data_IF_744642328179
#
_entry.id   IF_744642328179
#
_cell.length_a   1.000
_cell.length_b   1.000
_cell.length_c   1.000
_cell.angle_alpha   90.00
_cell.angle_beta   90.00
_cell.angle_gamma   90.00
#
_symmetry.space_group_name_H-M   'P 1'
#
loop_
_entity.id
_entity.type
_entity.pdbx_description
1 polymer ?
#
# COMPACT_ATOMS: atom_id res chain seq x y z
N UNK A 1 19.21 -53.30 34.34
CA UNK A 1 20.33 -53.88 33.53
C UNK A 1 19.47 -53.68 32.06
N UNK A 2 20.07 -53.26 31.20
CA UNK A 2 20.10 -53.49 29.55
C UNK A 2 20.14 -52.14 28.86
N UNK A 3 21.61 -52.37 28.77
CA UNK A 3 22.46 -51.85 27.56
C UNK A 3 21.92 -51.19 26.39
N UNK A 4 23.00 -50.10 26.38
CA UNK A 4 23.31 -49.06 25.52
C UNK A 4 23.40 -49.67 24.14
N UNK A 5 22.62 -48.79 23.50
CA UNK A 5 23.89 -48.53 22.08
C UNK A 5 23.53 -47.37 21.41
N UNK A 6 24.82 -46.82 21.37
CA UNK A 6 24.64 -45.47 20.11
C UNK A 6 25.22 -45.87 19.03
N UNK A 7 24.84 -44.46 18.09
CA UNK A 7 25.22 -44.95 16.39
C UNK A 7 25.86 -43.23 16.54
N UNK A 8 27.17 -44.02 15.93
CA UNK A 8 27.66 -42.36 15.28
C UNK A 8 27.28 -41.85 14.16
N UNK A 9 27.94 -40.71 14.08
CA UNK A 9 27.84 -39.55 12.86
C UNK A 9 28.95 -39.92 12.03
N UNK A 10 28.53 -40.27 10.63
CA UNK A 10 29.73 -40.23 9.41
C UNK A 10 29.97 -39.10 8.76
N UNK A 11 30.73 -38.32 8.96
CA UNK A 11 31.13 -37.72 7.82
C UNK A 11 31.38 -37.76 6.50
N UNK A 12 30.97 -37.34 5.52
CA UNK A 12 30.81 -37.42 4.15
C UNK A 12 32.04 -36.32 3.67
N UNK A 13 33.25 -36.51 2.91
CA UNK A 13 34.04 -35.39 2.35
C UNK A 13 33.67 -34.69 1.07
N UNK A 14 33.97 -33.47 1.11
CA UNK A 14 33.95 -32.73 -0.38
C UNK A 14 34.93 -33.58 -1.32
N UNK A 15 34.55 -33.83 -2.62
CA UNK A 15 35.27 -33.56 -3.52
C UNK A 15 34.64 -33.09 -4.76
N UNK A 16 35.92 -31.77 -5.01
CA UNK A 16 35.43 -30.98 -6.42
C UNK A 16 36.96 -31.11 -7.58
N UNK A 17 36.95 -31.86 -8.90
CA UNK A 17 37.96 -31.07 -9.52
C UNK A 17 37.13 -30.26 -9.98
N UNK A 18 38.74 -29.15 -10.01
CA UNK A 18 38.59 -28.00 -10.84
C UNK A 18 39.32 -29.01 -12.21
N UNK A 19 39.21 -28.31 -13.64
CA UNK A 19 39.97 -28.82 -15.00
C UNK A 19 39.85 -27.52 -15.42
N UNK A 20 40.80 -27.28 -16.13
CA UNK A 20 41.44 -26.15 -17.30
C UNK A 20 41.37 -27.13 -18.80
N UNK A 21 41.23 -26.32 -19.90
CA UNK A 21 42.12 -26.48 -20.70
C UNK A 21 42.79 -24.63 -21.17
N UNK A 22 43.92 -25.38 -21.68
CA UNK A 22 44.59 -24.34 -22.04
C UNK A 22 45.37 -24.99 -23.75
N UNK A 23 45.56 -24.38 -24.66
CA UNK A 23 46.22 -24.37 -26.13
C UNK A 23 45.73 -25.39 -26.67
N UNK A 24 45.51 -24.89 -28.18
CA UNK A 24 46.39 -24.28 -29.04
C UNK A 24 45.44 -23.33 -30.14
N UNK A 25 45.84 -22.43 -31.14
CA UNK A 25 46.95 -22.17 -32.21
C UNK A 25 45.80 -22.81 -33.43
N UNK A 26 45.70 -21.85 -34.56
CA UNK A 26 46.28 -20.48 -34.88
C UNK A 26 45.86 -20.28 -36.34
N UNK A 27 45.94 -18.95 -37.11
CA UNK A 27 45.80 -19.15 -38.74
C UNK A 27 44.18 -18.29 -38.41
N UNK A 28 44.93 -16.51 -38.70
CA UNK A 28 44.88 -15.75 -39.56
C UNK A 28 43.39 -16.04 -40.93
N UNK A 29 42.82 -15.06 -40.78
CA UNK A 29 42.79 -13.92 -42.25
C UNK A 29 42.07 -12.54 -42.11
N UNK A 30 42.88 -11.91 -42.45
CA UNK A 30 41.66 -10.36 -42.72
C UNK A 30 40.96 -9.84 -43.46
N UNK A 31 40.17 -8.99 -42.51
CA UNK A 31 39.74 -8.27 -43.63
C UNK A 31 39.56 -6.86 -42.45
N UNK A 32 40.49 -5.85 -42.74
CA UNK A 32 40.08 -4.78 -42.31
C UNK A 32 39.24 -3.39 -43.25
N UNK A 33 38.12 -3.49 -43.42
CA UNK A 33 37.48 -2.77 -43.69
C UNK A 33 37.09 -1.40 -42.50
N UNK A 34 38.02 -0.64 -42.86
CA UNK A 34 37.77 0.64 -42.03
C UNK A 34 36.45 1.09 -43.16
N UNK A 35 35.79 1.56 -42.13
CA UNK A 35 34.98 2.75 -42.72
C UNK A 35 34.75 3.71 -41.81
N UNK A 36 35.63 4.64 -42.45
CA UNK A 36 35.78 6.23 -42.37
C UNK A 36 34.15 6.84 -41.93
N UNK A 37 33.77 7.71 -41.17
CA UNK A 37 32.76 8.48 -41.07
C UNK A 37 32.19 9.12 -42.03
N UNK A 38 31.08 9.42 -42.42
CA UNK A 38 30.21 10.59 -42.93
C UNK A 38 29.67 10.94 -41.75
N UNK A 39 29.91 11.84 -41.17
CA UNK A 39 29.16 13.20 -40.38
C UNK A 39 28.77 14.02 -41.66
N UNK A 40 27.27 14.63 -41.54
CA UNK A 40 26.83 15.75 -42.10
C UNK A 40 26.52 15.14 -43.67
N UNK A 41 25.48 14.97 -43.90
CA UNK A 41 24.13 15.65 -45.38
C UNK A 41 22.96 15.78 -44.70
N UNK A 42 23.42 17.36 -43.74
CA UNK A 42 21.86 17.86 -43.98
C UNK A 42 21.92 18.63 -45.32
N UNK A 43 20.68 18.18 -45.64
CA UNK A 43 19.82 18.42 -47.45
C UNK A 43 19.50 20.16 -47.15
N UNK A 44 20.29 21.25 -47.69
CA UNK A 44 19.61 22.48 -47.64
C UNK A 44 18.13 22.42 -48.34
N UNK A 45 16.97 22.94 -47.48
CA UNK A 45 15.98 23.16 -47.78
C UNK A 45 15.66 24.27 -48.82
N UNK A 46 15.26 23.55 -50.65
CA UNK A 46 15.03 24.20 -51.31
C UNK A 46 13.86 25.09 -51.44
N UNK A 47 14.22 26.88 -51.13
CA UNK A 47 13.31 27.37 -51.22
C UNK A 47 12.49 27.43 -52.32
N UNK A 48 11.35 26.98 -51.76
CA UNK A 48 10.00 27.43 -52.88
C UNK A 48 9.23 28.16 -52.19
N UNK A 49 9.12 29.55 -52.55
CA UNK A 49 8.27 30.60 -52.56
C UNK A 49 6.85 30.39 -52.94
N UNK A 50 6.10 29.52 -52.26
CA UNK A 50 4.87 29.33 -52.13
C UNK A 50 3.91 30.04 -50.75
N UNK A 51 3.00 30.69 -50.66
CA UNK A 51 2.50 31.33 -49.84
C UNK A 51 1.48 30.38 -49.08
N UNK A 52 2.43 29.65 -47.97
CA UNK A 52 2.14 29.09 -46.80
C UNK A 52 1.06 29.90 -45.44
N UNK A 53 -0.32 29.43 -45.65
CA UNK A 53 -1.04 29.99 -44.30
C UNK A 53 -0.10 30.43 -43.20
N UNK A 54 -0.02 31.22 -42.26
CA UNK A 54 0.28 32.03 -41.00
C UNK A 54 -0.64 30.77 -39.78
N UNK A 55 -0.09 29.18 -40.35
CA UNK A 55 -0.42 28.21 -39.18
C UNK A 55 0.40 28.83 -38.10
N UNK A 56 -0.11 29.47 -36.73
CA UNK A 56 0.10 29.76 -35.69
C UNK A 56 0.85 28.75 -35.24
N UNK A 57 2.55 28.97 -34.65
CA UNK A 57 3.16 28.10 -34.46
C UNK A 57 3.18 27.56 -33.01
N UNK A 58 1.99 26.77 -32.45
CA UNK A 58 1.79 27.26 -31.15
C UNK A 58 3.33 27.12 -30.13
N UNK A 59 3.26 27.84 -29.41
CA UNK A 59 4.53 28.22 -28.31
C UNK A 59 5.25 26.48 -28.05
N UNK A 60 6.24 26.67 -28.31
CA UNK A 60 7.24 25.04 -28.15
C UNK A 60 7.07 25.57 -26.38
N UNK A 61 6.23 24.57 -25.73
CA UNK A 61 6.25 24.41 -24.08
C UNK A 61 7.91 24.38 -23.63
N UNK A 62 8.74 24.94 -23.03
CA UNK A 62 9.86 24.66 -22.30
C UNK A 62 9.72 23.15 -21.91
N UNK A 63 11.30 22.65 -22.11
CA UNK A 63 11.29 21.31 -21.67
C UNK A 63 10.91 20.87 -20.29
N UNK A 64 9.71 20.00 -19.74
CA UNK A 64 9.51 20.31 -18.76
C UNK A 64 10.55 18.79 -18.28
N UNK A 65 11.02 19.38 -17.18
CA UNK A 65 11.29 17.63 -16.21
C UNK A 65 10.55 16.55 -16.44
N UNK A 66 11.14 15.32 -16.67
CA UNK A 66 10.32 14.08 -16.71
C UNK A 66 9.98 13.76 -14.58
N UNK A 67 8.95 13.46 -14.81
CA UNK A 67 8.27 12.81 -13.45
C UNK A 67 9.34 12.82 -12.06
N UNK A 68 10.43 11.52 -12.59
CA UNK A 68 11.20 10.91 -11.91
C UNK A 68 12.92 12.31 -11.29
N UNK A 69 12.74 12.84 -12.78
CA UNK A 69 13.65 13.89 -11.86
C UNK A 69 12.88 15.28 -11.09
N UNK A 70 11.42 15.49 -11.10
CA UNK A 70 11.55 16.49 -10.33
C UNK A 70 11.16 15.61 -9.27
N UNK A 71 10.93 14.62 -8.86
CA UNK A 71 10.49 13.90 -7.41
C UNK A 71 12.00 13.84 -6.81
N UNK A 72 13.28 13.39 -7.37
CA UNK A 72 14.68 13.99 -6.57
C UNK A 72 14.77 14.68 -6.11
N UNK A 73 13.91 15.80 -6.98
CA UNK A 73 14.67 17.04 -6.18
C UNK A 73 13.31 17.69 -5.10
N UNK A 74 12.53 17.01 -4.72
CA UNK A 74 11.61 17.01 -3.96
C UNK A 74 11.97 16.69 -2.00
N UNK A 75 12.05 17.85 -1.46
CA UNK A 75 12.15 17.34 0.29
C UNK A 75 11.57 15.88 0.49
N UNK A 76 12.06 15.17 1.12
CA UNK A 76 11.76 13.59 1.31
C UNK A 76 10.40 14.01 2.12
N UNK A 77 10.52 15.31 3.23
CA UNK A 77 9.61 15.39 4.10
C UNK A 77 8.07 16.34 3.35
N UNK A 78 7.94 16.47 2.28
CA UNK A 78 7.07 17.34 1.77
C UNK A 78 6.20 15.83 0.61
N UNK A 79 6.87 14.92 0.45
CA UNK A 79 6.10 14.23 -0.68
C UNK A 79 4.70 13.53 0.41
N UNK A 80 3.70 13.55 -0.34
CA UNK A 80 2.49 13.24 0.20
C UNK A 80 3.01 11.76 0.45
N UNK A 81 1.84 10.79 1.24
CA UNK A 81 1.95 10.06 1.62
C UNK A 81 1.00 9.07 0.95
N UNK A 82 0.34 9.97 0.25
CA UNK A 82 -1.36 8.76 0.06
C UNK A 82 -1.04 8.17 -1.44
N UNK A 83 -0.61 7.14 -1.51
CA UNK A 83 -0.14 6.21 -2.09
C UNK A 83 -1.16 5.26 -3.19
N UNK A 84 -2.24 5.30 -2.63
CA UNK A 84 -3.79 4.37 -1.97
C UNK A 84 -3.43 3.02 -2.10
N UNK A 85 -4.27 2.07 -1.84
CA UNK A 85 -4.23 1.09 -1.12
C UNK A 85 -2.89 0.14 -1.85
N UNK A 86 -2.00 -0.62 -1.96
CA UNK A 86 -1.34 -1.52 -2.80
C UNK A 86 -2.19 -2.22 -3.30
N UNK A 87 -1.94 -1.88 -4.75
CA UNK A 87 -2.55 -3.51 -5.50
C UNK A 87 -2.07 -4.58 -5.61
N UNK A 88 -3.56 -5.24 -5.56
CA UNK A 88 -3.66 -6.58 -5.53
C UNK A 88 -3.86 -7.21 -3.94
N UNK A 89 -3.87 -5.83 -2.42
CA UNK A 89 -3.91 -6.19 -1.53
C UNK A 89 -5.58 -7.03 -1.60
N UNK A 90 -5.44 -8.07 -0.82
CA UNK A 90 -6.73 -8.46 -0.91
C UNK A 90 -7.54 -8.67 0.76
N UNK A 91 -9.06 -7.59 0.71
CA UNK A 91 -9.76 -7.67 1.83
C UNK A 91 -10.77 -8.50 2.49
N UNK A 92 -10.37 -9.72 3.01
CA UNK A 92 -11.30 -11.07 3.00
C UNK A 92 -12.76 -10.26 4.01
N UNK A 93 -13.94 -10.98 2.90
CA UNK A 93 -15.01 -9.87 3.72
C UNK A 93 -15.50 -11.02 4.82
N UNK A 94 -16.71 -10.32 5.47
CA UNK A 94 -16.99 -11.10 6.72
C UNK A 94 -18.09 -12.20 6.37
N UNK A 95 -18.69 -13.01 6.91
CA UNK A 95 -18.99 -14.17 6.55
C UNK A 95 -20.84 -13.74 5.96
N UNK A 96 -21.11 -12.52 5.54
CA UNK A 96 -22.71 -12.04 5.33
C UNK A 96 -22.16 -11.60 4.02
N UNK A 97 -21.16 -10.72 3.91
CA UNK A 97 -21.00 -10.62 2.75
C UNK A 97 -20.05 -11.56 1.77
N UNK A 98 -19.68 -12.63 2.29
CA UNK A 98 -19.19 -13.72 1.25
C UNK A 98 -20.20 -14.83 0.44
N UNK A 99 -19.61 -15.14 -0.43
CA UNK A 99 -20.41 -16.18 -1.17
C UNK A 99 -20.76 -17.26 -0.47
N UNK A 100 -22.05 -17.11 -0.58
CA UNK A 100 -22.78 -18.72 0.43
C UNK A 100 -21.91 -20.22 -0.30
N UNK A 101 -21.89 -21.07 0.72
CA UNK A 101 -20.76 -22.52 0.54
C UNK A 101 -22.02 -23.28 -0.41
N UNK A 102 -23.38 -23.25 -0.05
CA UNK A 102 -24.21 -24.12 -1.02
C UNK A 102 -24.85 -23.35 -2.00
N UNK A 103 -24.80 -22.16 -2.34
CA UNK A 103 -25.48 -21.81 -3.40
C UNK A 103 -24.15 -21.21 -4.80
N UNK A 104 -23.27 -20.71 -4.07
CA UNK A 104 -22.09 -20.31 -5.02
C UNK A 104 -20.84 -21.03 -4.86
N UNK A 105 -20.60 -22.53 -4.72
CA UNK A 105 -19.42 -23.65 -4.27
C UNK A 105 -18.51 -22.81 -4.82
N UNK A 106 -18.50 -22.83 -6.06
CA UNK A 106 -17.06 -22.69 -7.39
C UNK A 106 -16.83 -20.69 -6.77
N UNK A 107 -17.71 -19.82 -6.17
CA UNK A 107 -17.41 -18.37 -6.63
C UNK A 107 -16.68 -18.50 -4.67
N UNK A 108 -17.21 -19.32 -3.80
CA UNK A 108 -16.87 -19.23 -2.55
C UNK A 108 -15.33 -19.78 -2.57
N UNK A 109 -14.79 -21.15 -3.04
CA UNK A 109 -13.73 -21.29 -3.48
C UNK A 109 -12.47 -20.77 -4.13
N UNK A 110 -13.13 -20.30 -5.52
CA UNK A 110 -12.31 -19.33 -5.86
C UNK A 110 -11.79 -17.77 -4.58
N UNK A 111 -12.88 -17.77 -3.87
CA UNK A 111 -12.77 -16.63 -2.95
C UNK A 111 -11.06 -17.15 -1.51
N UNK A 112 -11.61 -18.05 -1.46
CA UNK A 112 -10.41 -19.17 -0.67
C UNK A 112 -9.36 -19.40 -1.16
N UNK A 113 -9.35 -20.23 -2.47
CA UNK A 113 -7.93 -19.99 -3.28
C UNK A 113 -7.55 -18.51 -2.99
N UNK A 114 -7.76 -17.49 -3.68
CA UNK A 114 -7.44 -15.81 -4.03
C UNK A 114 -6.98 -15.62 -2.47
N UNK A 115 -7.67 -15.62 -1.62
CA UNK A 115 -7.02 -15.22 -0.18
C UNK A 115 -5.94 -15.97 0.26
N UNK A 116 -5.91 -17.48 0.39
CA UNK A 116 -4.96 -18.10 0.45
C UNK A 116 -3.62 -17.68 0.03
N UNK A 117 -3.70 -17.66 -1.67
CA UNK A 117 -2.19 -17.14 -2.78
C UNK A 117 -2.15 -16.00 -2.14
N UNK A 118 -2.58 -15.01 -1.59
CA UNK A 118 -2.94 -13.42 -1.25
C UNK A 118 -1.80 -13.38 -0.21
N UNK A 119 -2.41 -14.51 0.77
CA UNK A 119 -1.58 -14.31 2.08
C UNK A 119 0.01 -14.74 1.68
N UNK A 120 0.11 -16.00 1.02
CA UNK A 120 1.43 -16.71 1.16
C UNK A 120 2.28 -15.47 0.34
N UNK A 121 1.44 -15.01 -0.87
CA UNK A 121 2.45 -14.12 -1.31
C UNK A 121 3.07 -12.82 -0.65
N UNK A 122 2.01 -12.16 0.45
CA UNK A 122 1.82 -11.23 1.14
C UNK A 122 3.25 -11.22 2.40
N UNK A 123 3.23 -12.87 3.28
CA UNK A 123 3.99 -13.25 3.76
C UNK A 123 5.14 -13.12 3.04
N UNK A 124 5.86 -13.99 2.04
CA UNK A 124 6.87 -13.94 1.18
C UNK A 124 7.51 -12.15 0.98
N UNK A 125 6.66 -11.72 0.52
CA UNK A 125 6.76 -10.72 0.03
C UNK A 125 7.51 -9.52 1.24
N UNK A 126 6.41 -9.66 2.22
CA UNK A 126 7.06 -8.50 3.79
C UNK A 126 8.39 -9.38 4.22
N UNK A 127 7.93 -10.70 4.18
CA UNK A 127 9.96 -11.48 4.40
C UNK A 127 10.84 -11.03 3.76
N UNK A 128 10.58 -11.36 2.34
CA UNK A 128 11.93 -10.88 1.62
C UNK A 128 11.92 -9.33 1.62
N UNK A 129 11.32 -8.44 1.36
CA UNK A 129 11.78 -7.25 1.83
C UNK A 129 12.22 -6.79 3.22
N UNK A 130 11.96 -7.39 3.95
CA UNK A 130 12.65 -6.49 5.57
C UNK A 130 13.50 -7.30 5.91
N UNK A 131 13.86 -8.38 5.16
CA UNK A 131 15.02 -9.32 5.01
C UNK A 131 16.35 -8.80 4.22
N UNK A 132 16.22 -8.81 3.42
CA UNK A 132 16.91 -8.99 1.85
C UNK A 132 16.84 -7.83 0.96
N UNK A 133 15.68 -6.53 1.18
CA UNK A 133 16.02 -5.58 0.41
C UNK A 133 16.18 -4.62 1.13
N UNK A 134 15.43 -4.28 2.53
CA UNK A 134 15.74 -3.32 3.37
C UNK A 134 16.92 -3.28 3.82
N UNK A 135 17.97 -1.99 3.69
CA UNK A 135 18.75 -1.44 4.25
C UNK A 135 18.86 -0.12 5.05
N UNK A 136 18.68 -0.05 6.63
CA UNK A 136 18.98 -1.20 7.54
C UNK A 136 18.11 -2.46 7.26
N UNK A 137 18.50 -3.79 7.84
CA UNK A 137 17.10 -4.36 7.94
C UNK A 137 15.73 -4.28 8.52
N UNK A 138 14.78 -4.25 8.28
CA UNK A 138 13.38 -3.55 8.78
C UNK A 138 13.22 -4.69 9.49
N UNK A 139 12.30 -4.26 10.71
CA UNK A 139 11.88 -5.18 11.82
C UNK A 139 10.13 -5.48 11.53
N UNK A 140 10.21 -6.97 10.88
CA UNK A 140 8.93 -7.75 10.89
C UNK A 140 7.87 -7.24 11.71
N UNK A 141 8.01 -6.62 12.86
CA UNK A 141 7.07 -6.29 14.44
C UNK A 141 5.92 -7.46 14.10
N UNK A 142 5.93 -8.58 14.47
CA UNK A 142 4.47 -9.47 13.63
C UNK A 142 3.58 -9.36 14.61
N UNK A 143 3.85 -9.22 15.83
CA UNK A 143 3.27 -9.09 17.22
C UNK A 143 2.95 -7.53 17.45
N UNK A 144 3.22 -7.08 17.16
CA UNK A 144 3.06 -5.08 17.16
C UNK A 144 2.29 -4.96 16.71
N UNK A 145 1.75 -4.98 15.00
CA UNK A 145 0.96 -4.65 14.25
C UNK A 145 -0.27 -4.45 14.89
N UNK A 146 -1.18 -5.81 15.45
CA UNK A 146 -1.96 -5.44 15.80
C UNK A 146 -2.27 -4.18 17.40
N UNK A 147 -1.02 -4.14 17.95
CA UNK A 147 -0.64 -2.76 19.05
C UNK A 147 -0.82 -1.51 18.34
N UNK A 148 -0.39 -1.13 17.14
CA UNK A 148 0.19 -0.36 16.75
C UNK A 148 -1.67 0.13 16.42
N UNK A 149 -1.91 -0.80 15.00
CA UNK A 149 -3.34 -0.57 14.74
C UNK A 149 -4.18 0.16 15.58
N UNK A 150 -4.44 -0.88 16.81
CA UNK A 150 -5.37 -0.22 17.79
C UNK A 150 -4.92 0.90 18.38
N UNK A 151 -3.68 1.36 18.76
CA UNK A 151 -3.15 2.59 19.44
C UNK A 151 -3.67 3.80 18.63
N UNK A 152 -3.56 3.78 16.81
CA UNK A 152 -3.54 4.71 16.07
C UNK A 152 -5.18 4.74 15.87
N UNK A 153 -6.05 3.67 15.88
CA UNK A 153 -7.58 3.91 15.91
C UNK A 153 -8.18 5.20 16.62
N UNK A 154 -7.56 3.92 18.33
CA UNK A 154 -8.31 5.03 19.02
C UNK A 154 -7.77 6.50 19.01
N UNK A 155 -6.55 6.52 18.95
CA UNK A 155 -6.19 8.08 18.84
C UNK A 155 -6.86 9.02 17.81
N UNK A 156 -6.61 8.35 16.88
CA UNK A 156 -7.70 9.55 15.60
C UNK A 156 -9.23 9.57 15.73
N UNK A 157 -10.16 8.59 16.46
CA UNK A 157 -11.12 9.10 16.93
C UNK A 157 -11.00 10.25 18.10
N UNK A 158 -10.79 9.65 19.10
CA UNK A 158 -10.16 10.51 20.18
C UNK A 158 -10.26 12.07 19.58
N UNK A 159 -8.98 11.90 18.78
CA UNK A 159 -8.83 13.39 18.46
C UNK A 159 -9.12 14.27 17.12
N UNK A 160 -10.28 13.34 16.09
CA UNK A 160 -10.75 13.26 15.85
C UNK A 160 -12.36 14.53 16.67
N UNK A 161 -12.70 13.60 17.79
CA UNK A 161 -14.22 13.66 18.95
C UNK A 161 -13.61 15.48 19.31
N UNK A 162 -12.38 15.27 20.16
CA UNK A 162 -11.46 16.68 20.54
C UNK A 162 -11.92 17.70 18.97
N UNK A 163 -11.71 17.62 18.15
CA UNK A 163 -11.12 19.02 17.17
C UNK A 163 -10.10 18.86 16.85
N UNK A 164 -9.02 18.09 17.25
CA UNK A 164 -7.45 18.82 17.13
C UNK A 164 -6.73 18.53 16.18
N UNK A 165 -7.03 19.48 15.21
CA UNK A 165 -5.95 19.23 13.80
C UNK A 165 -4.85 18.78 13.98
N UNK A 166 -4.21 19.46 14.39
CA UNK A 166 -2.68 19.09 14.53
C UNK A 166 -2.21 17.60 14.67
N UNK A 167 -2.80 17.01 15.59
CA UNK A 167 -2.61 15.77 15.92
C UNK A 167 -3.22 14.76 14.82
N UNK A 168 -4.36 15.25 14.10
CA UNK A 168 -4.93 14.29 12.81
C UNK A 168 -3.84 14.62 11.66
N UNK A 169 -2.99 16.25 11.35
CA UNK A 169 -2.07 16.00 10.28
C UNK A 169 -0.70 15.18 10.91
N UNK A 170 -0.71 14.94 12.09
CA UNK A 170 0.77 13.83 12.44
C UNK A 170 1.17 12.67 12.56
N UNK A 171 -0.84 11.99 12.36
CA UNK A 171 -0.98 10.49 12.63
C UNK A 171 -1.89 9.94 11.49
N UNK A 172 -2.33 10.99 11.12
CA UNK A 172 -2.94 9.89 9.67
C UNK A 172 -2.26 10.88 8.15
N UNK A 173 -2.76 9.95 6.90
CA UNK A 173 -2.37 10.19 5.54
C UNK A 173 -2.98 11.68 5.55
N UNK A 174 -2.02 12.74 4.47
CA UNK A 174 -2.62 13.92 4.00
C UNK A 174 -4.25 13.93 3.38
N UNK A 175 -4.57 12.48 2.89
CA UNK A 175 -5.84 12.42 2.54
C UNK A 175 -7.07 12.52 3.40
N UNK A 176 -6.67 11.12 4.18
CA UNK A 176 -7.32 11.07 5.48
C UNK A 176 -7.55 12.65 6.44
N UNK A 177 -6.35 12.93 6.78
CA UNK A 177 -6.36 14.44 7.40
C UNK A 177 -7.10 15.69 7.07
N UNK A 178 -6.98 15.59 5.53
CA UNK A 178 -7.68 16.77 4.99
C UNK A 178 -9.58 16.48 5.13
N UNK A 179 -9.42 15.50 4.83
CA UNK A 179 -11.26 14.68 5.06
C UNK A 179 -11.94 14.99 6.50
N UNK A 180 -10.92 14.54 7.57
CA UNK A 180 -11.52 15.06 8.94
C UNK A 180 -11.61 15.96 9.74
N UNK A 181 -10.58 17.05 9.01
CA UNK A 181 -10.26 18.65 9.25
C UNK A 181 -11.70 19.07 8.76
N UNK A 182 -12.23 19.00 7.67
CA UNK A 182 -13.32 19.37 6.98
C UNK A 182 -14.39 18.85 7.56
N UNK A 183 -14.74 17.74 8.11
CA UNK A 183 -16.06 17.28 9.13
C UNK A 183 -15.96 18.23 10.10
N UNK A 184 -14.75 18.40 10.57
CA UNK A 184 -14.21 18.95 11.87
C UNK A 184 -14.85 20.54 12.05
N UNK A 185 -14.61 21.61 10.79
CA UNK A 185 -14.96 22.73 10.58
C UNK A 185 -16.01 22.95 10.04
N UNK A 186 -16.94 21.36 9.68
CA UNK A 186 -18.02 21.81 9.06
C UNK A 186 -18.98 21.32 10.83
N UNK A 187 -18.54 20.84 11.82
CA UNK A 187 -19.59 20.83 12.97
C UNK A 187 -19.65 22.20 13.18
N UNK A 188 -21.25 22.42 14.23
CA UNK A 188 -21.82 23.65 14.81
C UNK A 188 -20.27 23.74 16.16
N UNK A 189 -20.61 25.32 16.20
CA UNK A 189 -19.34 25.20 17.29
C UNK A 189 -19.99 24.96 18.86
N UNK A 190 -21.24 25.04 18.60
CA UNK A 190 -22.23 24.99 19.97
C UNK A 190 -22.30 23.26 20.42
N UNK A 191 -22.36 22.26 19.22
CA UNK A 191 -21.99 21.07 20.07
C UNK A 191 -20.44 20.59 20.19
N UNK A 192 -20.71 19.94 21.19
CA UNK A 192 -19.31 18.97 21.59
C UNK A 192 -19.45 17.30 20.99
N UNK A 193 -18.53 16.90 20.64
CA UNK A 193 -18.52 15.42 20.18
C UNK A 193 -17.61 14.91 20.69
N UNK A 194 -17.74 13.61 21.95
CA UNK A 194 -17.55 12.92 22.13
C UNK A 194 -17.40 11.20 22.17
N UNK A 195 -16.03 11.34 21.94
CA UNK A 195 -16.33 9.01 21.42
C UNK A 195 -15.81 9.03 22.36
N UNK A 196 -16.02 7.36 22.72
CA UNK A 196 -15.72 6.70 23.88
C UNK A 196 -15.40 4.94 23.02
N UNK A 197 -14.47 4.39 23.04
CA UNK A 197 -14.16 2.75 22.86
C UNK A 197 -14.52 2.49 24.24
N UNK A 198 -15.76 1.53 24.21
CA UNK A 198 -16.23 0.31 25.31
C UNK A 198 -15.85 -0.91 25.24
N UNK A 199 -15.53 -1.55 24.17
CA UNK A 199 -14.53 -2.81 24.12
C UNK A 199 -14.50 -3.58 22.54
N UNK A 200 -13.31 -3.95 22.09
CA UNK A 200 -13.23 -4.64 21.26
C UNK A 200 -14.15 -6.00 21.04
N UNK A 201 -14.65 -6.70 20.17
CA UNK A 201 -15.63 -7.59 20.23
C UNK A 201 -14.82 -8.74 19.72
N UNK A 202 -14.63 -9.82 20.38
CA UNK A 202 -13.68 -10.84 20.37
C UNK A 202 -15.11 -11.98 19.73
N UNK A 203 -14.25 -12.22 18.78
CA UNK A 203 -14.89 -12.75 17.50
C UNK A 203 -14.11 -14.33 16.62
N UNK A 204 -15.01 -15.45 15.86
CA UNK A 204 -13.62 -16.26 15.24
C UNK A 204 -13.45 -15.54 14.46
N UNK A 205 -14.08 -14.40 13.95
CA UNK A 205 -13.57 -13.37 12.72
C UNK A 205 -12.56 -12.53 12.84
N UNK A 206 -12.32 -12.41 14.29
CA UNK A 206 -11.07 -11.74 14.55
C UNK A 206 -10.21 -12.42 15.43
N UNK A 207 -10.33 -13.89 15.47
CA UNK A 207 -9.49 -14.82 15.86
C UNK A 207 -9.68 -14.55 17.53
N UNK A 208 -10.17 -13.75 18.05
CA UNK A 208 -10.76 -13.27 19.56
C UNK A 208 -9.94 -12.45 20.32
N UNK A 209 -8.87 -12.02 19.42
CA UNK A 209 -8.51 -10.96 19.92
C UNK A 209 -9.14 -9.12 19.20
N UNK A 210 -10.26 -9.22 18.82
CA UNK A 210 -11.07 -7.96 17.87
C UNK A 210 -10.22 -6.85 16.97
N UNK A 211 -9.10 -7.63 17.17
CA UNK A 211 -8.19 -6.97 15.74
C UNK A 211 -7.49 -7.98 15.19
N UNK A 212 -7.66 -8.41 13.65
CA UNK A 212 -7.25 -8.91 12.60
C UNK A 212 -6.34 -8.60 11.42
N UNK A 213 -5.48 -8.94 11.06
CA UNK A 213 -4.29 -8.62 10.24
C UNK A 213 -5.09 -9.84 9.10
N UNK A 214 -5.08 -8.86 7.77
CA UNK A 214 -6.03 -9.43 6.78
C UNK A 214 -4.87 -9.27 5.71
N UNK A 215 -4.00 -8.12 5.43
CA UNK A 215 -2.92 -7.98 4.54
C UNK A 215 -2.00 -7.25 5.45
N UNK A 216 -0.92 -7.60 4.39
CA UNK A 216 0.59 -6.90 5.37
C UNK A 216 1.61 -7.07 4.10
N UNK A 217 1.52 -5.88 3.21
CA UNK A 217 2.75 -5.96 2.04
C UNK A 217 3.51 -5.09 2.37
N UNK A 218 4.55 -5.08 1.87
CA UNK A 218 5.77 -4.11 1.70
C UNK A 218 5.98 -4.08 0.08
N UNK A 219 6.22 -2.83 -0.47
CA UNK A 219 6.82 -2.25 -1.98
C UNK A 219 7.90 -1.64 -2.16
N UNK A 220 9.12 -1.58 -2.76
CA UNK A 220 10.02 -0.52 -2.71
C UNK A 220 9.16 0.51 -3.35
N UNK A 221 9.48 1.38 -3.87
CA UNK A 221 9.20 3.13 -4.78
C UNK A 221 10.00 2.48 -6.03
N UNK A 222 9.84 2.50 -7.21
CA UNK A 222 10.57 2.43 -8.20
C UNK A 222 11.18 3.63 -8.79
N UNK A 223 10.12 4.55 -8.32
CA UNK A 223 10.88 5.95 -9.08
C UNK A 223 11.84 6.49 -8.44
N UNK A 224 11.69 6.14 -6.82
CA UNK A 224 12.52 6.59 -5.62
C UNK A 224 13.64 5.89 -4.81
N UNK A 225 14.84 5.80 -4.80
CA UNK A 225 15.77 5.10 -4.75
C UNK A 225 15.62 5.06 -2.88
N UNK A 226 15.71 3.86 -2.63
CA UNK A 226 15.92 3.76 -0.80
C UNK A 226 14.49 4.15 -0.35
N UNK A 227 13.64 3.84 -1.05
CA UNK A 227 12.09 4.33 -0.65
C UNK A 227 11.06 3.09 -1.10
N UNK A 228 10.65 3.37 0.03
CA UNK A 228 9.45 1.92 0.60
C UNK A 228 8.19 1.86 1.31
N UNK A 229 7.46 1.39 0.73
CA UNK A 229 5.99 1.83 1.83
C UNK A 229 5.27 0.28 1.92
N UNK A 230 5.12 0.20 3.56
CA UNK A 230 4.76 -1.42 4.03
C UNK A 230 3.10 -0.65 4.37
N UNK A 231 1.89 -1.52 3.97
CA UNK A 231 0.39 -1.36 4.27
C UNK A 231 0.01 -2.43 5.22
N UNK A 232 -0.41 -2.07 6.11
CA UNK A 232 -1.25 -3.32 6.94
C UNK A 232 -2.42 -2.99 6.89
N UNK A 233 -3.57 -4.10 6.44
CA UNK A 233 -5.00 -4.03 6.39
C UNK A 233 -5.62 -4.77 7.59
N UNK A 234 -6.55 -4.08 8.72
CA UNK A 234 -6.84 -4.56 9.80
C UNK A 234 -8.09 -4.82 10.07
N UNK A 235 -8.74 -5.72 10.24
CA UNK A 235 -10.28 -5.72 10.58
C UNK A 235 -10.14 -5.31 12.33
N UNK A 236 -11.08 -4.01 12.29
CA UNK A 236 -11.26 -3.86 14.16
C UNK A 236 -13.00 -4.22 14.17
N UNK A 237 -13.29 -5.02 14.82
CA UNK A 237 -14.45 -5.08 15.58
C UNK A 237 -14.45 -4.46 16.68
N UNK A 238 -15.68 -3.42 17.46
CA UNK A 238 -15.53 -2.98 18.18
C UNK A 238 -17.09 -2.07 18.51
N UNK A 239 -17.60 -2.19 20.00
CA UNK A 239 -18.43 -0.96 20.53
C UNK A 239 -17.85 -0.07 20.55
N UNK A 240 -18.49 1.58 19.93
CA UNK A 240 -18.21 2.51 20.31
C UNK A 240 -19.56 3.29 21.19
N UNK A 241 -18.96 4.37 21.29
CA UNK A 241 -20.11 5.17 21.99
C UNK A 241 -19.81 6.47 21.49
N UNK A 242 -20.71 7.22 20.60
CA UNK A 242 -20.80 8.41 20.62
C UNK A 242 -21.81 9.15 21.03
N UNK A 243 -21.55 10.24 21.84
CA UNK A 243 -22.64 11.01 22.12
C UNK A 243 -22.24 12.70 21.78
N UNK A 244 -23.26 13.44 21.64
CA UNK A 244 -23.31 15.01 20.77
C UNK A 244 -24.12 15.93 22.33
N UNK A 245 -22.87 16.46 23.08
CA UNK A 245 -23.83 17.59 23.42
C UNK A 245 -23.28 19.13 23.21
N UNK A 246 -25.52 19.44 23.42
CA UNK A 246 -25.19 20.74 23.09
C UNK A 246 -24.76 21.64 24.31
N UNK A 247 -23.60 22.92 24.05
CA UNK A 247 -23.89 23.87 25.42
C UNK A 247 -24.51 24.93 24.92
N UNK A 248 -25.74 24.94 25.96
CA UNK A 248 -26.74 25.54 26.04
C UNK A 248 -27.09 25.72 27.71
N UNK A 249 -26.37 27.11 28.25
CA UNK A 249 -26.26 27.78 29.27
C UNK A 249 -27.77 28.11 30.14
N UNK A 250 -28.62 27.31 29.60
CA UNK A 250 -29.75 28.00 30.48
C UNK A 250 -31.50 27.50 30.32
N UNK A 251 -31.92 26.36 31.27
CA UNK A 251 -32.87 25.73 31.27
C UNK A 251 -33.45 25.05 30.64
N UNK A 252 -32.39 23.77 30.00
CA UNK A 252 -32.80 22.35 29.84
C UNK A 252 -32.36 21.36 29.86
N UNK A 253 -32.43 21.28 31.43
CA UNK A 253 -31.92 19.88 32.40
C UNK A 253 -32.80 18.69 31.43
N UNK A 254 -34.08 18.98 30.74
CA UNK A 254 -35.29 18.68 30.52
C UNK A 254 -34.74 18.14 28.68
N UNK A 255 -34.31 18.97 27.97
CA UNK A 255 -33.80 18.81 26.17
C UNK A 255 -32.85 18.14 26.44
N UNK A 256 -31.85 17.68 27.35
CA UNK A 256 -30.71 17.09 27.27
C UNK A 256 -31.17 15.79 26.71
N UNK A 257 -32.39 15.08 27.01
CA UNK A 257 -32.32 14.20 26.55
C UNK A 257 -32.91 13.12 25.29
N UNK A 258 -32.05 14.18 24.20
CA UNK A 258 -32.07 13.85 22.67
C UNK A 258 -31.07 13.40 22.24
N UNK A 259 -29.96 12.33 23.41
CA UNK A 259 -28.84 11.97 23.33
C UNK A 259 -28.75 10.67 23.88
N UNK A 260 -29.42 9.57 24.33
CA UNK A 260 -28.56 8.19 25.19
C UNK A 260 -27.24 8.20 24.39
N UNK A 261 -26.54 7.79 25.26
CA UNK A 261 -24.91 6.80 24.49
C UNK A 261 -25.45 5.86 23.86
N UNK A 262 -25.42 6.20 21.92
CA UNK A 262 -25.60 5.06 21.22
C UNK A 262 -24.40 4.10 21.23
N UNK A 263 -24.52 3.21 21.82
CA UNK A 263 -23.49 2.09 21.92
C UNK A 263 -23.66 1.44 20.28
N UNK A 264 -23.01 1.29 19.48
CA UNK A 264 -22.93 1.00 18.07
C UNK A 264 -21.63 -0.22 17.81
N UNK A 265 -22.59 -1.34 17.66
CA UNK A 265 -21.24 -2.55 16.82
C UNK A 265 -21.12 -1.74 15.55
N UNK A 266 -19.21 -1.84 15.85
CA UNK A 266 -18.80 -1.67 14.10
C UNK A 266 -17.53 -2.76 13.81
N UNK A 267 -17.65 -2.94 12.37
CA UNK A 267 -16.70 -3.25 11.76
C UNK A 267 -16.34 -2.77 10.88
N UNK A 268 -14.83 -2.36 11.08
CA UNK A 268 -14.02 -1.28 9.79
C UNK A 268 -12.56 -2.02 9.58
N UNK A 269 -12.50 -2.05 8.30
CA UNK A 269 -11.10 -2.05 7.81
C UNK A 269 -10.21 -0.82 7.56
N UNK A 270 -9.12 -0.58 8.75
CA UNK A 270 -8.56 0.02 8.88
C UNK A 270 -6.76 0.24 8.16
N UNK A 271 -6.63 0.93 7.48
CA UNK A 271 -5.11 0.55 6.78
C UNK A 271 -4.59 1.62 7.16
N UNK A 272 -3.42 0.69 7.86
CA UNK A 272 -1.98 1.57 8.36
C UNK A 272 -1.08 1.48 7.45
N UNK A 273 0.01 2.78 7.35
CA UNK A 273 1.49 2.45 6.99
C UNK A 273 1.96 2.78 7.88
N UNK A 274 3.13 2.58 7.13
CA UNK A 274 4.87 3.24 7.12
C UNK A 274 5.53 3.30 5.83
N UNK A 275 5.90 4.96 5.74
CA UNK A 275 6.72 4.92 4.62
C UNK A 275 7.97 5.01 4.60
N UNK A 276 8.83 4.46 3.98
CA UNK A 276 10.68 5.03 4.30
C UNK A 276 10.99 5.44 3.09
N UNK A 277 11.55 6.99 3.38
CA UNK A 277 11.67 7.25 2.12
C UNK A 277 13.28 8.32 2.14
N UNK A 278 14.34 7.82 1.00
CA UNK A 278 15.48 8.50 0.75
C UNK A 278 16.40 7.71 2.01
N UNK A 279 15.95 6.60 2.48
CA UNK A 279 16.67 5.92 4.27
C UNK A 279 16.01 6.17 4.91
N UNK A 280 15.11 7.33 5.26
CA UNK A 280 14.30 7.65 6.81
C UNK A 280 13.13 7.17 6.63
N UNK A 281 12.95 6.45 8.14
CA UNK A 281 11.98 5.27 8.42
C UNK A 281 10.78 6.86 8.90
N UNK A 282 9.65 6.87 8.33
CA UNK A 282 8.36 7.75 9.11
C UNK A 282 8.15 6.71 10.68
N UNK A 283 7.00 7.45 10.92
CA UNK A 283 6.35 6.68 11.80
C UNK A 283 5.23 6.32 10.90
N UNK A 284 4.31 4.89 11.90
CA UNK A 284 3.05 4.51 11.40
C UNK A 284 1.86 5.83 11.36
N UNK A 285 1.21 5.16 10.23
CA UNK A 285 0.02 6.37 10.23
C UNK A 285 -1.35 6.03 9.71
N UNK A 286 -2.39 6.09 10.10
CA UNK A 286 -3.66 5.74 9.28
C UNK A 286 -3.57 6.04 7.70
N UNK A 287 -3.66 5.46 6.56
CA UNK A 287 -3.80 5.91 5.23
C UNK A 287 -4.88 5.66 5.46
N UNK A 288 -5.94 5.26 5.75
CA UNK A 288 -7.58 5.06 5.79
C UNK A 288 -8.25 4.10 5.98
N UNK A 289 -9.30 3.95 5.70
CA UNK A 289 -10.73 3.36 5.47
C UNK A 289 -10.58 2.22 4.45
N UNK A 290 -10.76 0.67 3.89
CA UNK A 290 -10.90 -0.11 2.86
C UNK A 290 -12.32 -0.76 2.74
N UNK A 291 -12.91 -1.11 1.77
CA UNK A 291 -14.23 -1.86 1.52
C UNK A 291 -13.31 -3.15 1.50
N UNK A 292 -14.31 -4.24 1.87
CA UNK A 292 -13.98 -5.59 1.39
C UNK A 292 -13.77 -5.99 -0.16
N UNK A 293 -12.66 -6.69 -0.19
CA UNK A 293 -13.28 -7.48 -1.64
C UNK A 293 -14.17 -8.06 -2.04
N UNK A 294 -14.97 -7.69 -3.60
CA UNK A 294 -15.91 -7.85 -3.89
C UNK A 294 -15.15 -9.19 -5.09
N UNK A 295 -16.61 -9.77 -5.48
CA UNK A 295 -16.47 -10.79 -6.78
C UNK A 295 -15.85 -10.10 -7.88
N UNK A 296 -16.39 -8.75 -8.19
CA UNK A 296 -16.34 -7.98 -9.32
C UNK A 296 -15.15 -7.39 -8.93
N UNK A 297 -14.46 -7.02 -8.12
CA UNK A 297 -13.02 -6.69 -7.68
C UNK A 297 -11.85 -7.73 -8.35
N UNK A 298 -12.15 -9.00 -7.91
CA UNK A 298 -11.44 -10.42 -8.26
C UNK A 298 -10.87 -10.60 -9.89
N UNK A 299 -12.16 -10.02 -10.72
CA UNK A 299 -11.83 -9.92 -12.63
C UNK A 299 -11.03 -8.50 -12.75
N UNK A 300 -10.61 -7.92 -11.50
CA UNK A 300 -9.73 -6.50 -12.34
C UNK A 300 -8.44 -6.92 -12.35
N UNK A 301 -7.47 -6.18 -13.42
CA UNK A 301 -6.47 -6.17 -13.63
C UNK A 301 -5.25 -6.46 -11.73
N UNK A 302 -5.92 -5.90 -10.77
CA UNK A 302 -5.20 -5.85 -9.75
C UNK A 302 -4.72 -7.42 -8.82
N UNK A 303 -5.61 -8.02 -9.48
CA UNK A 303 -5.55 -9.55 -9.05
C UNK A 303 -5.12 -10.49 -10.11
N UNK A 304 -4.79 -10.30 -11.11
CA UNK A 304 -4.08 -10.89 -12.54
C UNK A 304 -2.80 -11.37 -12.31
N UNK A 305 -2.95 -12.82 -12.28
CA UNK A 305 -1.54 -12.89 -11.96
C UNK A 305 -0.62 -13.53 -13.17
N UNK A 306 0.82 -12.86 -12.77
CA UNK A 306 1.53 -12.91 -13.51
C UNK A 306 2.31 -11.68 -13.86
N UNK A 307 1.37 -10.68 -13.50
CA UNK A 307 1.79 -9.26 -13.94
C UNK A 307 2.50 -8.63 -13.01
N UNK A 308 3.52 -7.93 -13.20
CA UNK A 308 4.54 -7.34 -12.16
C UNK A 308 3.72 -5.73 -11.78
N UNK A 309 3.93 -5.00 -10.81
CA UNK A 309 2.81 -3.46 -10.60
C UNK A 309 3.17 -2.57 -11.27
N UNK A 310 4.22 -2.63 -11.78
CA UNK A 310 3.71 -1.82 -13.28
C UNK A 310 3.10 -2.04 -14.42
N UNK A 311 3.10 -3.40 -14.50
CA UNK A 311 1.97 -3.52 -15.88
C UNK A 311 0.42 -3.86 -14.96
N UNK A 312 0.58 -3.82 -14.13
CA UNK A 312 -0.85 -3.81 -13.34
C UNK A 312 -1.51 -2.31 -13.12
N UNK A 313 -0.52 -1.46 -13.19
CA UNK A 313 -0.90 0.04 -12.78
C UNK A 313 -1.21 0.42 -14.65
N UNK A 314 -0.52 -0.16 -15.51
CA UNK A 314 -0.59 0.57 -16.67
C UNK A 314 -1.98 -0.17 -17.24
N UNK A 315 -2.14 -1.16 -17.45
CA UNK A 315 -3.25 -2.42 -17.42
C UNK A 315 -4.95 -2.10 -16.49
N UNK A 316 -4.27 -1.03 -15.45
CA UNK A 316 -5.69 -0.43 -14.87
C UNK A 316 -5.42 1.38 -15.53
N UNK A 317 -4.94 1.77 -16.22
CA UNK A 317 -4.74 3.31 -16.81
C UNK A 317 -5.52 2.85 -17.93
N UNK A 318 -5.12 1.50 -18.38
CA UNK A 318 -5.27 1.69 -20.01
C UNK A 318 -7.13 1.29 -19.67
N UNK A 319 -7.67 0.25 -19.04
CA UNK A 319 -9.25 0.26 -18.61
C UNK A 319 -10.09 1.53 -18.51
N UNK A 320 -9.27 2.18 -17.81
CA UNK A 320 -9.47 3.74 -17.63
C UNK A 320 -10.05 4.25 -18.65
N UNK A 321 -8.57 4.40 -19.57
CA UNK A 321 -9.09 5.49 -20.58
C UNK A 321 -9.88 4.80 -22.17
N UNK A 322 -10.65 3.75 -21.68
CA UNK A 322 -11.38 2.79 -22.50
C UNK A 322 -10.25 2.27 -23.26
N UNK A 323 -9.34 1.91 -23.58
CA UNK A 323 -8.30 1.45 -24.43
C UNK A 323 -8.38 0.01 -24.16
N UNK A 324 -9.65 -0.83 -24.26
CA UNK A 324 -9.21 -2.38 -24.27
C UNK A 324 -10.51 -2.92 -25.32
#
# INVERSE_FOLDING_TARGET
MAHSLGIRATILPRHTPRSIPIYGSSTLITNRQSQCRAFSQSKPTAAKGGMMSAEMLAPKMPPQHSFRTQMRNIDPDKIPTDFGILPGTFIRPEGKDMPNFFKHPRERLLFEWVWLKSWFTSAFSTVYFCKWQCNPRASLLLKDRKKIGKGLHDLMYTEFAKGNERMLRAKCSPGLANDLIKRIRKRNPKENISWKLERYIRDPSTFWTGVRVLSDRATLMPEMPDSAIRQIVLRIKSEQTSFKSTKDETENVVKSMYGLPKVQTCTEYVVIQKVKLAGRDKDWEIWGFAKPTTMEDLDSPFFATGMSLKDRVMAMQDKMMGRS
#
